data_IF_032160763431
#
_entry.id   IF_032160763431
#
_cell.length_a   1.000
_cell.length_b   1.000
_cell.length_c   1.000
_cell.angle_alpha   90.00
_cell.angle_beta   90.00
_cell.angle_gamma   90.00
#
_symmetry.space_group_name_H-M   'P 1'
#
loop_
_entity.id
_entity.type
_entity.pdbx_description
1 polymer ?
#
# COMPACT_ATOMS: atom_id res chain seq x y z
N UNK A 1 -3.08 -10.85 12.10
CA UNK A 1 -1.92 -9.78 10.96
C UNK A 1 -1.81 -11.14 10.35
N UNK A 2 -1.35 -10.72 9.16
CA UNK A 2 -0.32 -11.48 7.72
C UNK A 2 0.00 -10.24 7.05
N UNK A 3 1.87 -11.04 6.34
CA UNK A 3 2.33 -10.35 5.58
C UNK A 3 2.06 -10.90 4.24
N UNK A 4 2.07 -9.86 3.49
CA UNK A 4 1.41 -9.94 1.68
C UNK A 4 2.71 -9.11 0.77
N UNK A 5 3.23 -10.10 -0.01
CA UNK A 5 3.84 -9.25 -1.16
C UNK A 5 2.68 -8.91 -1.96
N UNK A 6 3.67 -7.68 -2.41
CA UNK A 6 3.03 -6.66 -3.29
C UNK A 6 3.86 -5.71 -4.16
N UNK A 7 3.13 -5.05 -5.38
CA UNK A 7 3.95 -4.11 -5.90
C UNK A 7 3.43 -2.62 -5.52
N UNK A 8 4.01 -1.62 -5.19
CA UNK A 8 3.56 -0.83 -4.66
C UNK A 8 4.36 0.36 -6.05
N UNK A 9 2.57 1.36 -6.55
CA UNK A 9 2.54 1.57 -7.44
C UNK A 9 2.41 3.34 -8.09
N UNK A 10 2.18 3.58 -6.34
CA UNK A 10 2.14 4.81 -6.03
C UNK A 10 1.38 5.35 -4.52
N UNK A 11 1.73 6.46 -4.10
CA UNK A 11 0.85 6.75 -2.84
C UNK A 11 0.22 8.10 -3.27
N UNK A 12 -0.41 8.44 -2.21
CA UNK A 12 -1.88 10.12 -2.32
C UNK A 12 -1.29 10.45 -0.85
N UNK A 13 -1.51 11.54 -0.59
CA UNK A 13 -1.81 12.44 0.70
C UNK A 13 -2.75 13.06 0.70
N UNK A 14 -3.59 13.69 1.75
CA UNK A 14 -4.39 14.72 2.38
C UNK A 14 -4.21 14.99 3.43
N UNK A 15 -3.89 16.58 3.64
CA UNK A 15 -3.92 16.89 4.90
C UNK A 15 -4.80 18.08 4.47
N UNK A 16 -6.05 18.82 5.33
CA UNK A 16 -6.74 19.61 5.26
C UNK A 16 -7.84 19.93 6.02
N UNK A 17 -8.61 20.56 6.10
CA UNK A 17 -10.36 20.61 6.76
C UNK A 17 -10.78 21.02 5.49
N UNK A 18 -11.73 19.73 5.49
CA UNK A 18 -13.36 19.69 5.04
C UNK A 18 -14.52 19.54 5.60
N UNK A 19 -15.35 20.74 5.63
CA UNK A 19 -16.66 21.09 6.56
C UNK A 19 -16.26 20.80 7.82
N UNK A 20 -15.52 21.52 8.71
CA UNK A 20 -14.98 22.00 10.16
C UNK A 20 -14.58 20.21 10.54
N UNK A 21 -14.13 19.48 9.37
CA UNK A 21 -13.14 18.42 10.50
C UNK A 21 -11.98 18.18 9.86
N UNK A 22 -11.29 18.35 10.50
CA UNK A 22 -9.47 17.83 10.21
C UNK A 22 -9.25 16.65 9.23
N UNK A 23 -8.66 16.38 8.50
CA UNK A 23 -7.97 15.48 7.81
C UNK A 23 -6.55 15.39 7.66
N UNK A 24 -6.07 14.51 7.97
CA UNK A 24 -4.24 14.11 7.72
C UNK A 24 -4.22 12.19 7.38
N UNK A 25 -4.35 12.30 5.80
CA UNK A 25 -4.17 10.74 5.35
C UNK A 25 -3.50 10.53 4.42
N UNK A 26 -2.53 9.30 4.43
CA UNK A 26 -1.50 8.93 3.26
C UNK A 26 -2.77 7.56 3.08
N UNK A 27 -2.46 7.25 1.84
CA UNK A 27 -2.95 5.88 0.33
C UNK A 27 -1.90 5.74 0.41
N UNK A 28 -1.86 4.04 -0.04
CA UNK A 28 -0.84 3.69 -1.17
C UNK A 28 -1.38 2.95 -2.09
N UNK A 29 -1.32 2.64 -3.59
CA UNK A 29 -1.90 1.57 -4.18
C UNK A 29 -1.15 0.95 -4.75
N UNK A 30 -0.94 -0.47 -4.34
CA UNK A 30 -0.69 -1.84 -4.76
C UNK A 30 -1.30 -2.57 -5.53
N UNK A 31 -0.19 -3.08 -5.92
CA UNK A 31 -0.89 -4.62 -7.28
C UNK A 31 -0.84 -5.51 -6.57
N UNK A 32 -1.84 -6.77 -6.41
CA UNK A 32 -1.98 -7.73 -5.61
C UNK A 32 -2.54 -8.38 -6.73
N UNK A 33 -1.89 -10.06 -6.25
CA UNK A 33 -2.59 -11.43 -6.93
C UNK A 33 -3.98 -10.90 -7.01
N UNK A 34 -5.02 -11.31 -8.16
CA UNK A 34 -6.18 -11.97 -7.49
C UNK A 34 -6.44 -13.21 -6.61
N UNK A 35 -6.98 -13.39 -5.78
CA UNK A 35 -7.38 -14.47 -4.98
C UNK A 35 -7.46 -15.62 -6.04
N UNK A 36 -6.87 -17.19 -5.59
CA UNK A 36 -7.02 -18.30 -6.45
C UNK A 36 -8.24 -18.99 -7.06
N UNK A 37 -9.32 -18.42 -5.65
CA UNK A 37 -10.33 -19.11 -5.56
C UNK A 37 -11.50 -17.98 -6.35
N UNK A 38 -11.02 -16.84 -6.95
CA UNK A 38 -12.08 -15.82 -7.67
C UNK A 38 -12.21 -16.71 -9.29
N UNK A 39 -13.62 -16.52 -8.98
CA UNK A 39 -14.19 -17.76 -10.67
C UNK A 39 -14.16 -16.98 -11.48
N UNK A 40 -14.50 -15.10 -11.42
CA UNK A 40 -15.14 -13.96 -12.33
C UNK A 40 -13.65 -13.22 -12.84
N UNK A 41 -12.55 -13.08 -12.16
CA UNK A 41 -11.44 -11.83 -12.30
C UNK A 41 -10.27 -12.72 -12.54
N UNK A 42 -8.98 -12.35 -13.43
CA UNK A 42 -7.60 -12.70 -13.44
C UNK A 42 -6.47 -11.72 -13.33
N UNK A 43 -5.43 -11.99 -13.03
CA UNK A 43 -4.23 -11.47 -13.11
C UNK A 43 -4.14 -10.51 -11.87
N UNK A 44 -3.91 -9.28 -11.44
CA UNK A 44 -3.73 -8.57 -10.99
C UNK A 44 -4.78 -7.41 -10.55
N UNK A 45 -5.06 -7.15 -9.30
CA UNK A 45 -5.96 -5.73 -8.68
C UNK A 45 -5.43 -4.89 -8.03
N UNK A 46 -5.57 -3.83 -8.48
CA UNK A 46 -5.40 -2.36 -7.89
C UNK A 46 -6.01 -2.50 -6.34
N UNK A 47 -5.45 -2.43 -5.55
CA UNK A 47 -5.71 -2.33 -3.91
C UNK A 47 -5.38 -0.64 -3.43
N UNK A 48 -6.87 0.01 -2.85
CA UNK A 48 -5.34 1.18 -2.27
C UNK A 48 -6.06 0.88 -0.84
N UNK A 49 -4.98 0.83 0.08
CA UNK A 49 -5.01 0.97 1.39
C UNK A 49 -4.80 1.95 2.10
N UNK A 50 -5.20 2.31 3.16
CA UNK A 50 -4.63 3.41 4.07
C UNK A 50 -3.62 2.95 4.84
N UNK A 51 -2.49 4.18 4.51
CA UNK A 51 -0.90 4.08 5.63
C UNK A 51 -0.93 5.18 6.42
N UNK A 52 -1.88 5.47 7.14
CA UNK A 52 -1.89 6.44 8.34
C UNK A 52 -1.61 7.75 7.96
N UNK A 53 -0.91 8.47 8.20
CA UNK A 53 -0.91 10.41 8.06
C UNK A 53 -0.29 10.55 7.14
N UNK A 54 -0.24 11.78 6.71
CA UNK A 54 0.01 12.54 5.26
C UNK A 54 2.04 12.15 5.49
N UNK A 55 2.51 12.54 6.96
CA UNK A 55 3.96 12.31 7.06
C UNK A 55 4.11 10.89 6.33
N UNK A 56 3.91 9.78 6.23
CA UNK A 56 4.03 8.73 5.72
C UNK A 56 4.51 8.83 4.20
N UNK A 57 3.86 9.75 3.66
CA UNK A 57 4.11 9.96 2.15
C UNK A 57 5.22 10.41 1.53
N UNK A 58 5.95 11.31 2.82
CA UNK A 58 7.71 11.79 2.35
C UNK A 58 8.44 10.99 2.12
N UNK A 59 8.14 9.62 3.19
CA UNK A 59 9.63 8.67 2.49
C UNK A 59 9.01 8.03 1.37
N UNK A 60 7.64 7.60 0.83
CA UNK A 60 7.15 7.08 0.07
C UNK A 60 7.94 7.71 -1.56
N UNK A 61 7.61 9.27 -1.67
CA UNK A 61 7.83 10.09 -2.94
C UNK A 61 9.23 10.06 -3.47
N UNK A 62 9.74 9.62 -2.73
CA UNK A 62 11.42 9.45 -2.93
C UNK A 62 11.71 8.47 -3.88
N UNK A 63 11.33 6.92 -3.30
CA UNK A 63 11.09 6.11 -4.60
C UNK A 63 10.88 6.31 -5.89
N UNK A 64 11.44 5.42 -6.45
CA UNK A 64 11.41 5.25 -8.01
C UNK A 64 10.49 3.91 -8.45
N UNK A 65 8.53 4.41 -8.17
CA UNK A 65 7.62 3.08 -8.55
C UNK A 65 7.84 2.52 -10.24
N UNK A 66 7.37 1.49 -10.50
CA UNK A 66 6.76 0.66 -9.42
C UNK A 66 7.40 -0.05 -8.32
N UNK A 67 7.19 -0.13 -7.02
CA UNK A 67 8.28 -1.01 -5.94
C UNK A 67 8.15 -2.01 -5.58
N UNK A 68 8.58 -3.53 -5.55
CA UNK A 68 8.29 -4.15 -4.35
C UNK A 68 8.40 -3.99 -2.98
N UNK A 69 7.35 -4.36 -2.26
CA UNK A 69 7.20 -4.40 -1.16
C UNK A 69 6.29 -5.72 -0.48
N UNK A 70 6.94 -5.61 0.98
CA UNK A 70 5.87 -6.28 2.01
C UNK A 70 5.05 -5.48 2.44
N UNK A 71 3.67 -6.04 2.71
CA UNK A 71 2.41 -5.63 3.42
C UNK A 71 2.24 -6.22 4.78
N UNK A 72 2.35 -5.76 5.76
CA UNK A 72 1.86 -6.06 7.37
C UNK A 72 0.52 -5.82 7.41
N UNK A 73 -0.57 -6.69 7.35
CA UNK A 73 -1.55 -6.32 6.77
C UNK A 73 -2.80 -7.02 7.91
N UNK A 74 -3.82 -6.30 8.52
CA UNK A 74 -4.71 -6.89 9.38
C UNK A 74 -6.41 -6.96 8.88
N UNK A 75 -6.65 -8.46 8.91
CA UNK A 75 -7.82 -8.12 8.41
C UNK A 75 -9.59 -7.91 9.71
N UNK A 76 -10.38 -6.93 9.55
CA UNK A 76 -10.74 -6.54 10.87
C UNK A 76 -12.20 -6.40 9.74
N UNK A 77 -13.67 -6.93 10.78
CA UNK A 77 -14.60 -6.61 10.38
C UNK A 77 -15.23 -5.45 10.93
N UNK A 78 -15.59 -4.41 9.99
CA UNK A 78 -16.26 -3.01 9.98
C UNK A 78 -17.61 -3.57 9.49
N UNK A 79 -18.36 -3.23 10.80
CA UNK A 79 -20.07 -3.38 10.41
C UNK A 79 -20.14 -4.42 9.76
N UNK A 80 -19.46 -5.80 9.78
CA UNK A 80 -19.90 -6.70 9.52
C UNK A 80 -19.17 -7.07 7.97
N UNK A 81 -18.30 -6.16 7.83
CA UNK A 81 -17.93 -5.97 6.47
C UNK A 81 -16.04 -6.35 6.30
N UNK A 82 -15.50 -7.46 5.78
CA UNK A 82 -14.32 -7.06 5.88
C UNK A 82 -13.26 -5.91 5.34
N UNK A 83 -12.58 -5.84 5.83
CA UNK A 83 -11.54 -4.37 5.54
C UNK A 83 -10.30 -4.62 6.05
N UNK A 84 -9.45 -4.30 4.67
CA UNK A 84 -7.46 -4.57 4.97
C UNK A 84 -7.58 -3.45 5.75
N UNK A 85 -6.62 -3.54 6.76
CA UNK A 85 -6.10 -2.51 7.43
C UNK A 85 -4.52 -2.31 7.45
N UNK A 86 -3.59 -1.80 6.39
CA UNK A 86 -2.20 -1.96 6.24
C UNK A 86 -1.32 -0.94 7.43
N UNK A 87 -0.84 -1.97 8.24
CA UNK A 87 0.09 -1.66 9.74
C UNK A 87 1.35 -1.31 9.40
N UNK A 88 1.76 -1.90 8.18
CA UNK A 88 3.30 -1.54 7.92
C UNK A 88 3.83 -1.67 7.01
N UNK A 89 4.49 -1.15 5.74
CA UNK A 89 5.42 -1.37 4.92
C UNK A 89 6.49 -1.34 4.27
N UNK A 90 6.91 -2.12 4.18
CA UNK A 90 8.78 -2.21 3.97
C UNK A 90 8.98 -2.60 2.38
N UNK A 91 9.40 -1.59 2.22
CA UNK A 91 10.08 -1.26 0.40
C UNK A 91 11.18 -2.10 0.31
N UNK A 92 11.49 -3.43 -0.14
CA UNK A 92 12.70 -4.16 -0.65
C UNK A 92 13.77 -3.34 -1.02
N UNK A 93 14.50 -2.85 -0.84
CA UNK A 93 15.50 -2.10 -1.45
C UNK A 93 15.96 -2.24 -3.02
N UNK A 94 15.71 -2.30 -3.78
CA UNK A 94 16.07 -2.46 -5.49
C UNK A 94 17.98 -2.31 -4.98
N UNK A 95 18.41 -3.48 -5.52
CA UNK A 95 19.92 -3.38 -5.56
C UNK A 95 20.13 -2.08 -6.72
N UNK A 96 21.12 -1.10 -6.19
CA UNK A 96 21.26 0.00 -6.93
C UNK A 96 21.89 -0.62 -7.96
N UNK A 97 22.10 0.03 -9.58
CA UNK A 97 22.39 -0.39 -10.52
C UNK A 97 23.89 -0.91 -10.59
N UNK A 98 24.60 0.07 -9.93
CA UNK A 98 25.41 -0.36 -9.31
C UNK A 98 26.43 -1.40 -8.67
N UNK A 99 25.23 -2.12 -7.75
CA UNK A 99 25.49 -3.53 -7.27
C UNK A 99 25.38 -4.93 -8.05
N UNK A 100 24.87 -4.23 -9.09
CA UNK A 100 24.71 -5.39 -10.04
C UNK A 100 26.19 -5.36 -10.89
N UNK A 101 27.05 -4.64 -10.96
CA UNK A 101 28.26 -5.09 -11.87
C UNK A 101 29.44 -5.75 -11.10
N UNK A 102 29.13 -5.91 -9.42
CA UNK A 102 30.42 -6.47 -8.71
C UNK A 102 30.59 -8.31 -9.08
#
# INVERSE_FOLDING_TARGET
MFVQKATLIGAKQFKGTIEGREFDTCKVRVLMDVPSEAENECGLNVTELNYGKSSNYLGLREYKFPIDCELELEMELKSGKPQLNLKNLKVKARPDPKDSLK
#
